data_IF_487437522346
#
_entry.id   IF_487437522346
#
_cell.length_a   1.000
_cell.length_b   1.000
_cell.length_c   1.000
_cell.angle_alpha   90.00
_cell.angle_beta   90.00
_cell.angle_gamma   90.00
#
_symmetry.space_group_name_H-M   'P 1'
#
loop_
_entity.id
_entity.type
_entity.pdbx_description
1 polymer ?
#
# COMPACT_ATOMS: atom_id res chain seq x y z
N UNK A 1 -13.02 2.51 -18.62
CA UNK A 1 -12.38 0.66 -17.20
C UNK A 1 -11.27 0.61 -17.25
N UNK A 2 -10.54 -0.02 -16.59
CA UNK A 2 -9.77 -1.23 -17.36
C UNK A 2 -9.56 -2.85 -18.02
N UNK A 3 -10.83 -3.15 -17.86
CA UNK A 3 -11.56 -3.87 -18.53
C UNK A 3 -11.41 -3.30 -19.82
N UNK A 4 -11.72 -1.93 -20.45
CA UNK A 4 -11.50 -1.77 -21.98
C UNK A 4 -10.28 -1.95 -22.62
N UNK A 5 -9.06 -2.16 -21.94
CA UNK A 5 -7.64 -1.86 -22.94
C UNK A 5 -7.18 -2.58 -23.53
N UNK A 6 -6.69 -2.54 -24.92
CA UNK A 6 -6.70 -3.41 -25.82
C UNK A 6 -5.09 -4.62 -25.85
N UNK A 7 -4.86 -3.98 -24.12
CA UNK A 7 -3.74 -5.31 -23.95
C UNK A 7 -4.22 -6.13 -23.03
N UNK A 8 -3.32 -7.32 -23.08
CA UNK A 8 -3.99 -8.39 -22.47
C UNK A 8 -3.64 -8.03 -20.83
N UNK A 9 -4.42 -8.51 -19.63
CA UNK A 9 -4.44 -8.25 -18.24
C UNK A 9 -2.77 -8.56 -17.53
N UNK A 10 -2.54 -9.90 -18.27
CA UNK A 10 -1.43 -10.17 -18.00
C UNK A 10 0.12 -9.29 -18.36
N UNK A 11 -0.15 -8.60 -19.49
CA UNK A 11 0.97 -7.78 -19.99
C UNK A 11 1.31 -6.14 -18.99
N UNK A 12 0.62 -6.32 -18.10
CA UNK A 12 1.41 -4.78 -17.41
C UNK A 12 1.94 -4.83 -16.95
N UNK A 13 2.67 -5.92 -16.84
CA UNK A 13 4.29 -6.17 -16.06
C UNK A 13 4.85 -7.03 -16.57
N UNK A 14 6.18 -7.05 -16.88
CA UNK A 14 7.32 -8.25 -17.21
C UNK A 14 7.46 -9.22 -16.73
N UNK A 15 7.35 -8.74 -15.25
CA UNK A 15 7.56 -9.49 -13.67
C UNK A 15 6.38 -9.85 -12.95
N UNK A 16 5.62 -10.94 -12.55
CA UNK A 16 4.69 -10.97 -12.07
C UNK A 16 4.70 -11.85 -10.64
N UNK A 17 3.60 -12.11 -9.66
CA UNK A 17 3.12 -12.43 -8.60
C UNK A 17 3.55 -14.28 -9.03
N UNK A 18 4.00 -14.88 -10.18
CA UNK A 18 3.78 -15.54 -10.60
C UNK A 18 5.58 -15.93 -9.65
N UNK A 19 6.34 -15.09 -10.41
CA UNK A 19 7.70 -15.61 -10.03
C UNK A 19 8.29 -14.22 -8.59
N UNK A 20 7.56 -13.51 -8.34
CA UNK A 20 7.78 -12.78 -7.42
C UNK A 20 6.88 -12.86 -5.69
N UNK A 21 7.26 -13.07 -4.73
CA UNK A 21 7.24 -12.75 -3.36
C UNK A 21 7.34 -11.64 -3.18
N UNK A 22 5.96 -10.76 -2.96
CA UNK A 22 5.88 -9.04 -2.39
C UNK A 22 6.26 -8.73 -0.96
N UNK A 23 7.07 -8.51 -0.84
CA UNK A 23 7.36 -8.14 0.34
C UNK A 23 6.45 -6.73 1.82
N UNK A 24 6.52 -6.59 2.58
CA UNK A 24 6.14 -5.33 3.61
C UNK A 24 7.01 -5.37 4.18
N UNK A 25 7.82 -4.38 4.95
CA UNK A 25 8.63 -4.43 5.78
C UNK A 25 9.92 -5.81 5.94
N UNK A 26 10.15 -6.39 4.71
CA UNK A 26 10.62 -7.61 4.84
C UNK A 26 9.67 -8.47 5.39
N UNK A 27 8.59 -9.14 5.02
CA UNK A 27 7.81 -10.17 5.80
C UNK A 27 6.85 -10.32 4.71
N UNK A 28 7.15 -11.50 3.90
CA UNK A 28 6.06 -11.95 2.79
C UNK A 28 4.08 -12.24 3.61
N UNK A 29 3.53 -12.05 2.87
CA UNK A 29 2.28 -11.52 3.04
C UNK A 29 1.36 -12.53 4.17
N UNK A 30 1.91 -14.08 3.90
CA UNK A 30 1.61 -14.90 5.23
C UNK A 30 1.87 -14.57 6.30
N UNK A 31 3.04 -13.98 6.47
CA UNK A 31 3.87 -13.64 7.73
C UNK A 31 3.02 -11.81 8.26
N UNK A 32 2.92 -11.27 7.28
CA UNK A 32 1.85 -10.13 7.75
C UNK A 32 2.76 -9.20 8.92
N UNK A 33 3.25 -8.71 8.79
CA UNK A 33 3.30 -7.11 9.11
C UNK A 33 2.44 -6.24 10.13
N UNK A 34 2.58 -6.25 11.43
CA UNK A 34 2.15 -5.65 12.15
C UNK A 34 2.53 -4.35 12.32
N UNK A 35 1.73 -3.55 12.73
CA UNK A 35 2.11 -1.68 13.18
C UNK A 35 1.25 -1.47 14.22
N UNK A 36 1.58 -1.21 15.42
CA UNK A 36 0.98 -0.89 16.65
C UNK A 36 0.27 0.29 16.40
N UNK A 37 -0.99 0.56 16.69
CA UNK A 37 -1.09 1.65 17.54
C UNK A 37 -2.39 1.78 18.64
N UNK A 38 -2.27 3.02 18.88
CA UNK A 38 -3.42 3.65 20.21
C UNK A 38 -4.98 4.23 19.10
N UNK A 39 -6.12 3.29 19.34
CA UNK A 39 -7.61 4.26 18.86
C UNK A 39 -7.63 5.66 18.64
N UNK A 40 -7.94 6.44 17.88
CA UNK A 40 -7.88 7.62 17.36
C UNK A 40 -6.45 8.62 17.33
N UNK A 41 -5.29 8.26 17.69
CA UNK A 41 -4.29 8.52 17.50
C UNK A 41 -3.61 8.46 15.67
N UNK A 42 -3.17 9.86 15.62
CA UNK A 42 -2.53 10.23 14.02
C UNK A 42 -1.64 9.75 13.78
N UNK A 43 -1.56 8.84 13.24
CA UNK A 43 -0.48 7.80 11.94
C UNK A 43 -0.01 8.62 11.33
N UNK A 44 1.26 8.96 11.13
CA UNK A 44 2.30 9.36 9.39
C UNK A 44 2.92 7.58 9.50
N UNK A 45 2.05 7.13 8.24
CA UNK A 45 3.12 6.43 6.98
C UNK A 45 3.36 6.86 6.00
N UNK A 46 4.82 6.30 6.04
CA UNK A 46 5.42 6.83 5.08
C UNK A 46 5.82 5.44 4.19
N UNK A 47 5.18 5.57 3.16
CA UNK A 47 4.76 4.15 1.93
C UNK A 47 6.53 4.21 1.01
N UNK A 48 6.93 3.50 0.63
CA UNK A 48 8.48 3.49 0.01
C UNK A 48 8.27 2.15 -0.88
N UNK A 49 8.52 2.61 -2.30
CA UNK A 49 8.26 1.82 -3.14
C UNK A 49 9.87 1.17 -3.44
N UNK A 50 10.49 0.09 -2.30
CA UNK A 50 11.75 -0.46 -2.73
C UNK A 50 11.85 -1.86 -3.76
N UNK A 51 10.34 -1.75 -4.45
CA UNK A 51 10.29 -2.93 -5.23
C UNK A 51 11.34 -2.63 -6.36
N UNK A 52 12.01 -3.95 -7.20
CA UNK A 52 12.63 -3.59 -8.74
C UNK A 52 12.17 -3.14 -9.32
N UNK A 53 10.66 -3.46 -10.28
CA UNK A 53 9.82 -3.19 -11.13
C UNK A 53 8.17 -2.72 -11.32
N UNK A 54 8.00 -3.32 -9.81
CA UNK A 54 6.88 -3.15 -9.70
C UNK A 54 5.73 -1.88 -8.96
N UNK A 55 4.31 -2.13 -9.76
CA UNK A 55 3.70 -0.84 -9.16
C UNK A 55 2.58 -1.47 -8.12
N UNK A 56 2.35 -0.05 -7.35
CA UNK A 56 1.53 -1.02 -6.18
C UNK A 56 0.17 0.06 -5.74
N UNK A 57 -0.85 -0.38 -5.77
CA UNK A 57 -2.01 0.17 -5.37
C UNK A 57 -2.55 0.03 -4.19
N UNK A 58 -2.31 0.63 -3.08
CA UNK A 58 -2.53 0.77 -1.96
C UNK A 58 -3.26 1.57 -1.19
N UNK A 59 -3.85 0.23 -0.50
CA UNK A 59 -5.17 1.14 0.23
C UNK A 59 -5.73 0.03 2.00
N UNK A 60 -6.23 1.06 2.08
CA UNK A 60 -6.23 0.86 3.47
C UNK A 60 -8.06 0.60 4.34
N UNK A 61 -8.59 -0.43 3.85
CA UNK A 61 -10.42 -0.55 3.64
C UNK A 61 -10.73 0.22 4.87
N UNK A 62 -11.83 0.39 5.11
CA UNK A 62 -12.17 1.27 6.68
C UNK A 62 -11.52 2.57 7.25
N UNK A 63 -10.13 2.72 5.81
CA UNK A 63 -9.68 4.20 6.80
C UNK A 63 -8.83 4.96 6.03
N UNK A 64 -9.89 5.82 6.13
CA UNK A 64 -9.45 7.27 4.69
C UNK A 64 -8.03 7.61 5.03
N UNK A 65 -6.70 7.89 3.69
CA UNK A 65 -5.42 8.03 3.65
C UNK A 65 -5.34 9.79 3.43
N UNK A 66 -4.48 10.54 4.11
CA UNK A 66 -4.46 12.19 3.89
C UNK A 66 -3.34 11.84 3.26
N UNK A 67 -2.63 11.95 2.06
CA UNK A 67 -1.55 12.20 1.53
C UNK A 67 -1.03 13.81 1.96
N UNK A 68 0.02 13.97 2.68
CA UNK A 68 0.73 15.20 2.84
C UNK A 68 1.87 15.53 2.27
N UNK A 69 2.63 14.17 1.75
CA UNK A 69 3.71 14.64 1.10
C UNK A 69 4.21 13.10 -0.15
N UNK A 70 4.75 13.90 -1.44
CA UNK A 70 5.10 13.12 -2.50
C UNK A 70 6.60 13.38 -2.79
N UNK A 71 7.40 12.18 -2.42
CA UNK A 71 8.85 12.13 -3.25
C UNK A 71 9.56 13.45 -2.01
N UNK A 72 9.26 13.15 -0.78
CA UNK A 72 9.61 14.24 0.20
C UNK A 72 9.21 15.55 0.26
N UNK A 73 8.40 15.91 -0.64
CA UNK A 73 7.98 17.52 -1.09
C UNK A 73 6.56 17.32 -0.25
N UNK A 74 6.43 18.03 0.47
CA UNK A 74 5.23 18.53 1.31
C UNK A 74 4.45 19.27 0.30
N UNK A 75 3.15 18.43 0.39
CA UNK A 75 1.66 19.03 -0.73
C UNK A 75 1.01 19.72 0.05
N UNK A 76 -0.10 20.09 -0.73
CA UNK A 76 -1.07 20.22 -0.51
C UNK A 76 -2.21 18.97 0.11
N UNK A 77 -2.39 18.96 1.28
CA UNK A 77 -3.39 17.80 1.58
C UNK A 77 -4.47 16.89 0.48
N UNK A 78 -4.06 16.11 0.59
CA UNK A 78 -5.48 15.17 -0.29
C UNK A 78 -5.90 14.03 0.01
N UNK A 79 -7.57 13.71 0.35
CA UNK A 79 -7.51 12.45 1.23
C UNK A 79 -8.18 11.80 -0.16
N UNK A 80 -8.04 10.31 0.45
CA UNK A 80 -7.94 9.01 -0.79
C UNK A 80 -8.39 7.64 -0.32
N UNK A 81 -9.14 6.99 -1.05
CA UNK A 81 -9.09 5.73 -0.50
C UNK A 81 -8.01 4.90 -0.96
N UNK A 82 -7.77 5.13 -1.89
CA UNK A 82 -6.58 4.27 -3.03
C UNK A 82 -5.54 5.05 -3.57
N UNK A 83 -4.39 5.07 -3.10
CA UNK A 83 -3.82 5.40 -3.89
C UNK A 83 -2.12 4.51 -5.27
N UNK A 84 -1.69 5.01 -6.01
CA UNK A 84 -0.62 3.95 -6.30
C UNK A 84 0.83 4.64 -6.53
N UNK A 85 1.78 3.62 -6.25
CA UNK A 85 3.12 4.01 -5.92
C UNK A 85 3.89 2.97 -7.19
N UNK A 86 4.82 4.04 -8.00
CA UNK A 86 5.56 3.55 -8.81
C UNK A 86 6.80 3.13 -8.05
N UNK A 87 7.40 2.41 -8.75
CA UNK A 87 9.37 2.15 -8.52
C UNK A 87 9.92 3.66 -7.84
N UNK A 88 10.79 2.84 -6.34
CA UNK A 88 11.59 4.35 -6.05
C UNK A 88 10.53 5.92 -5.72
N UNK A 89 9.26 5.71 -6.07
CA UNK A 89 8.32 7.10 -4.83
C UNK A 89 8.24 6.79 -3.59
N UNK A 90 8.08 7.71 -2.97
CA UNK A 90 7.46 7.96 -1.84
C UNK A 90 6.46 9.05 -1.13
N UNK A 91 5.29 7.77 -0.13
CA UNK A 91 3.87 8.99 -0.01
C UNK A 91 4.09 9.20 1.53
N UNK A 92 4.26 10.00 1.63
CA UNK A 92 3.70 10.26 3.76
C UNK A 92 2.13 10.83 3.64
N UNK A 93 1.34 9.50 4.58
CA UNK A 93 0.04 9.79 4.61
C UNK A 93 -0.18 9.39 5.90
N UNK A 94 -1.26 10.57 6.43
CA UNK A 94 -1.70 10.69 7.65
C UNK A 94 -3.19 9.55 7.49
N UNK A 95 -3.13 8.63 8.74
CA UNK A 95 -4.48 8.31 9.36
C UNK A 95 -4.32 8.30 10.66
N UNK A 96 -6.17 7.88 10.86
CA UNK A 96 -6.60 8.11 12.32
C UNK A 96 -7.42 7.07 12.39
N UNK A 97 -6.51 5.77 12.78
CA UNK A 97 -7.48 4.28 13.13
C UNK A 97 -8.17 4.21 14.39
N UNK A 98 -9.93 3.77 14.17
CA UNK A 98 -10.69 4.26 15.51
C UNK A 98 -11.10 2.65 15.92
N UNK A 99 -11.26 1.64 14.96
CA UNK A 99 -11.15 -0.10 15.04
C UNK A 99 -10.47 -0.48 15.88
N UNK A 100 -10.33 -1.83 15.66
CA UNK A 100 -9.08 -2.21 16.74
C UNK A 100 -7.69 -3.08 15.63
N UNK A 101 -8.27 -3.27 14.51
CA UNK A 101 -7.52 -4.04 13.32
C UNK A 101 -7.76 -3.02 11.79
N UNK A 102 -6.83 -2.80 10.96
CA UNK A 102 -7.40 -2.25 9.68
C UNK A 102 -5.76 -2.94 8.83
N UNK A 103 -6.27 -3.40 7.40
CA UNK A 103 -5.31 -4.26 6.68
C UNK A 103 -4.76 -2.92 5.85
N UNK A 104 -3.89 -2.94 5.56
CA UNK A 104 -2.50 -2.19 4.93
C UNK A 104 -2.61 -2.94 3.48
N UNK A 105 -3.21 -3.26 2.28
CA UNK A 105 -2.67 -3.65 1.11
C UNK A 105 -2.41 -3.22 0.19
N UNK A 106 -1.33 -4.00 -0.40
CA UNK A 106 -0.41 -3.09 -1.98
C UNK A 106 -0.84 -4.21 -2.55
N UNK A 107 -1.71 -4.03 -3.61
CA UNK A 107 -1.38 -4.75 -5.23
C UNK A 107 -0.44 -4.59 -5.95
N UNK A 108 -0.69 -5.51 -6.08
CA UNK A 108 0.25 -5.55 -8.13
C UNK A 108 -0.47 -4.65 -9.38
N UNK A 109 -0.13 -3.92 -9.65
CA UNK A 109 -0.69 -3.32 -10.97
C UNK A 109 -1.44 -3.98 -11.78
N UNK A 110 -0.92 -5.05 -12.66
CA UNK A 110 -1.17 -6.70 -13.02
C UNK A 110 -1.97 -7.43 -12.08
N UNK A 111 -2.46 -7.02 -11.27
CA UNK A 111 -3.27 -7.92 -10.09
C UNK A 111 -3.12 -9.38 -10.00
N UNK A 112 -1.80 -9.75 -10.36
CA UNK A 112 -1.50 -11.15 -10.11
C UNK A 112 -0.45 -11.04 -8.69
N UNK A 113 -0.60 -10.02 -8.08
CA UNK A 113 0.08 -10.46 -6.58
C UNK A 113 -0.31 -9.36 -5.34
N UNK A 114 0.30 -9.66 -3.84
CA UNK A 114 0.30 -8.56 -3.26
C UNK A 114 1.23 -8.40 -2.06
N UNK A 115 1.78 -7.63 -1.52
CA UNK A 115 2.00 -7.47 -0.27
C UNK A 115 1.07 -7.08 0.92
N UNK A 116 1.07 -7.38 1.70
CA UNK A 116 -0.01 -6.76 2.89
C UNK A 116 0.53 -6.43 4.35
N UNK A 117 0.34 -6.00 5.42
CA UNK A 117 0.25 -5.58 6.69
C UNK A 117 -0.90 -5.17 7.74
N UNK A 118 -0.85 -4.97 8.60
CA UNK A 118 -1.79 -4.81 9.19
C UNK A 118 -1.61 -3.87 10.71
N UNK A 119 -2.33 -2.96 10.60
CA UNK A 119 -2.72 -1.48 11.62
C UNK A 119 -3.42 -2.29 12.97
N UNK A 120 -2.55 -2.46 14.21
CA UNK A 120 -3.78 -3.45 15.08
C UNK A 120 -3.55 -2.90 16.48
N UNK A 121 -4.31 -2.74 17.28
CA UNK A 121 -4.17 -2.20 18.61
C UNK A 121 -3.47 -3.54 19.66
N UNK A 122 -2.99 -4.27 19.01
CA UNK A 122 -2.34 -5.83 19.65
C UNK A 122 -1.52 -5.94 18.71
N UNK A 123 -0.21 -6.79 19.14
CA UNK A 123 0.75 -8.34 18.30
C UNK A 123 -0.52 -9.74 18.35
N UNK A 124 -0.63 -10.36 17.03
CA UNK A 124 -1.20 -11.50 16.58
C UNK A 124 -0.85 -12.72 17.34
#
# INVERSE_FOLDING_TARGET
>A
MWAEMKMNPTDLADVSGYTYTYLMNGQAPLKNWTGLFRPGEKIRLRFINGSAMTYFDIRIPGLKMTVVAADGQYVNPVTVDEFRIAVAETYDVIVEPQGEAYTIFAQSMDRTGYARGTLATREG
#
